data_IF_687268323095
#
_entry.id   IF_687268323095
#
_cell.length_a   1.000
_cell.length_b   1.000
_cell.length_c   1.000
_cell.angle_alpha   90.00
_cell.angle_beta   90.00
_cell.angle_gamma   90.00
#
_symmetry.space_group_name_H-M   'P 1'
#
loop_
_entity.id
_entity.type
_entity.pdbx_description
1 polymer ?
#
# COMPACT_ATOMS: atom_id res chain seq x y z
N UNK A 1 18.00 22.85 14.42
CA UNK A 1 18.58 23.83 13.00
C UNK A 1 17.34 23.16 11.69
N UNK A 2 16.75 24.26 11.36
CA UNK A 2 16.26 23.96 10.17
C UNK A 2 17.03 23.68 8.95
N UNK A 3 16.56 21.98 8.70
CA UNK A 3 17.53 21.99 6.98
C UNK A 3 17.21 22.97 5.71
N UNK A 4 18.29 23.54 5.10
CA UNK A 4 17.61 24.63 3.82
C UNK A 4 18.30 23.15 2.95
N UNK A 5 17.92 23.38 1.72
CA UNK A 5 18.00 23.10 0.32
C UNK A 5 18.74 24.66 -0.47
N UNK A 6 19.55 24.52 -0.66
CA UNK A 6 20.49 25.62 -1.81
C UNK A 6 20.26 25.37 -2.76
N UNK A 7 20.04 25.77 -3.98
CA UNK A 7 20.34 25.81 -5.47
C UNK A 7 20.63 26.84 -6.49
N UNK A 8 22.32 26.62 -6.53
CA UNK A 8 22.51 27.81 -8.02
C UNK A 8 21.83 26.76 -9.37
N UNK A 9 20.99 27.99 -9.53
CA UNK A 9 21.02 28.09 -10.83
C UNK A 9 21.65 28.29 -12.04
N UNK A 10 21.14 28.17 -13.63
CA UNK A 10 21.59 28.17 -14.95
C UNK A 10 22.72 27.39 -15.65
N UNK A 11 22.52 26.49 -14.85
CA UNK A 11 23.52 25.55 -15.84
C UNK A 11 22.66 24.39 -16.25
N UNK A 12 23.18 24.02 -17.54
CA UNK A 12 22.60 22.54 -18.28
C UNK A 12 23.20 21.63 -17.41
N UNK A 13 22.20 20.64 -17.35
CA UNK A 13 21.47 19.49 -16.41
C UNK A 13 22.10 18.42 -17.45
N UNK A 14 22.94 17.59 -17.02
CA UNK A 14 23.73 15.93 -17.68
C UNK A 14 23.89 15.04 -16.71
N UNK A 15 23.69 13.90 -17.13
CA UNK A 15 24.42 12.33 -16.09
C UNK A 15 23.37 11.90 -16.45
N UNK A 16 23.47 10.78 -15.64
CA UNK A 16 22.41 9.55 -15.00
C UNK A 16 22.02 9.60 -13.70
N UNK A 17 20.25 9.23 -13.67
CA UNK A 17 20.07 8.90 -13.24
C UNK A 17 18.90 7.81 -12.53
N UNK A 18 19.22 6.63 -11.76
CA UNK A 18 18.46 5.77 -11.43
C UNK A 18 17.40 6.33 -10.60
N UNK A 19 15.85 5.33 -11.13
CA UNK A 19 14.88 5.39 -10.19
C UNK A 19 15.05 4.40 -9.19
N UNK A 20 14.32 4.76 -8.08
CA UNK A 20 14.31 4.25 -6.56
C UNK A 20 12.70 2.81 -7.51
N UNK A 21 12.92 2.42 -6.09
CA UNK A 21 11.45 1.72 -6.30
C UNK A 21 10.26 2.81 -5.66
N UNK A 22 8.75 1.97 -6.43
CA UNK A 22 7.61 3.14 -6.47
C UNK A 22 6.99 3.07 -4.53
N UNK A 23 7.65 4.30 -3.88
CA UNK A 23 6.89 4.78 -3.20
C UNK A 23 5.30 4.38 -2.63
N UNK A 24 4.58 4.71 -3.74
CA UNK A 24 2.61 4.32 -3.52
C UNK A 24 3.06 2.98 -3.04
N UNK A 25 3.94 2.02 -4.24
CA UNK A 25 3.18 0.65 -3.93
C UNK A 25 4.16 0.19 -2.69
N UNK A 26 5.41 0.30 -2.24
CA UNK A 26 5.63 0.03 -1.26
C UNK A 26 4.72 0.30 0.06
N UNK A 27 4.36 1.23 0.47
CA UNK A 27 3.86 1.85 1.76
C UNK A 27 2.30 1.12 1.27
N UNK A 28 2.46 0.27 0.44
CA UNK A 28 0.58 -0.63 0.49
C UNK A 28 1.09 -2.04 0.46
N UNK A 29 2.34 -2.40 -0.25
CA UNK A 29 2.59 -3.61 -0.27
C UNK A 29 3.19 -4.36 1.38
N UNK A 30 4.14 -3.74 1.99
CA UNK A 30 4.64 -3.66 3.22
C UNK A 30 3.22 -4.30 4.61
N UNK A 31 1.79 -3.18 4.04
CA UNK A 31 1.33 -3.67 4.71
C UNK A 31 0.50 -5.20 4.35
N UNK A 32 0.24 -4.97 3.28
CA UNK A 32 -0.22 -6.85 2.32
C UNK A 32 0.63 -7.82 2.78
N UNK A 33 1.88 -7.63 3.12
CA UNK A 33 2.26 -8.41 3.39
C UNK A 33 2.06 -9.66 4.41
N UNK A 34 1.23 -8.92 6.26
CA UNK A 34 0.69 -9.17 7.20
C UNK A 34 -0.42 -10.27 6.72
N UNK A 35 -1.23 -10.36 5.19
CA UNK A 35 -1.57 -11.19 5.23
C UNK A 35 -1.37 -12.90 4.59
N UNK A 36 0.23 -12.86 4.52
CA UNK A 36 0.82 -14.23 4.53
C UNK A 36 1.17 -15.05 5.91
N UNK A 37 0.59 -16.16 5.59
CA UNK A 37 0.87 -17.53 6.55
C UNK A 37 2.20 -17.69 6.81
N UNK A 38 3.46 -16.95 6.08
CA UNK A 38 4.64 -17.60 6.11
C UNK A 38 5.49 -15.89 5.74
N UNK A 39 6.63 -16.58 5.71
CA UNK A 39 7.94 -15.33 5.74
C UNK A 39 7.48 -14.28 3.94
N UNK A 40 7.23 -13.05 3.54
CA UNK A 40 6.99 -11.93 2.49
C UNK A 40 8.77 -11.40 2.88
N UNK A 41 9.46 -12.02 1.37
CA UNK A 41 10.59 -10.80 0.82
C UNK A 41 10.44 -9.86 -0.14
N UNK A 42 10.11 -8.38 0.26
CA UNK A 42 10.38 -7.27 -0.95
C UNK A 42 11.66 -6.69 -0.67
N UNK A 43 11.65 -6.70 -2.22
CA UNK A 43 12.98 -5.41 -2.98
C UNK A 43 12.82 -4.83 -3.55
N UNK A 44 13.87 -3.61 -3.88
CA UNK A 44 13.96 -2.78 -4.30
C UNK A 44 12.67 -1.41 -3.38
N UNK A 45 12.97 -1.78 -2.49
CA UNK A 45 12.26 -0.78 -0.84
C UNK A 45 13.17 0.82 -1.12
N UNK A 46 12.66 1.76 -1.82
CA UNK A 46 13.07 2.87 -1.21
C UNK A 46 13.51 3.05 0.25
N UNK A 47 14.79 3.69 0.64
CA UNK A 47 15.38 4.52 1.49
C UNK A 47 14.41 5.47 2.37
N UNK A 48 13.32 5.87 2.42
CA UNK A 48 12.49 7.11 3.12
C UNK A 48 12.00 6.28 4.63
N UNK A 49 11.37 7.44 4.56
CA UNK A 49 10.94 7.41 6.61
C UNK A 49 9.78 6.58 6.54
N UNK A 50 8.95 7.11 5.83
CA UNK A 50 7.45 5.90 5.30
C UNK A 50 7.60 4.32 5.84
N UNK A 51 8.93 4.18 5.20
CA UNK A 51 9.22 2.19 5.59
C UNK A 51 9.52 1.99 6.76
N UNK A 52 10.20 3.12 7.14
CA UNK A 52 10.43 2.77 9.01
C UNK A 52 9.21 2.74 10.04
N UNK A 53 8.84 3.73 9.57
CA UNK A 53 7.49 3.54 10.05
C UNK A 53 6.45 2.45 10.26
N UNK A 54 6.45 1.97 8.99
CA UNK A 54 6.08 0.75 8.32
C UNK A 54 6.52 0.02 9.58
N UNK A 55 7.44 0.00 9.28
CA UNK A 55 8.63 -0.96 10.21
C UNK A 55 8.24 -1.38 11.67
N UNK A 56 8.19 -0.18 12.28
CA UNK A 56 7.41 0.10 13.61
C UNK A 56 6.42 -0.47 13.97
N UNK A 57 5.15 -0.19 13.35
CA UNK A 57 4.19 -0.62 13.45
C UNK A 57 3.58 -2.20 13.33
N UNK A 58 4.73 -2.46 11.90
CA UNK A 58 4.56 -4.28 12.03
C UNK A 58 5.49 -5.23 13.28
N UNK A 59 6.30 -4.22 13.73
CA UNK A 59 6.78 -4.88 15.08
C UNK A 59 6.30 -4.65 16.34
N UNK A 60 4.82 -3.62 16.62
CA UNK A 60 4.12 -3.12 17.58
C UNK A 60 3.30 -4.79 16.94
N UNK A 61 2.90 -5.13 16.36
CA UNK A 61 2.07 -6.50 16.02
C UNK A 61 2.71 -7.29 16.43
N UNK A 62 3.75 -7.81 16.67
CA UNK A 62 4.67 -8.49 16.54
C UNK A 62 4.66 -9.73 15.57
N UNK A 63 4.98 -8.80 14.52
CA UNK A 63 5.75 -9.10 13.14
C UNK A 63 7.09 -9.32 13.06
N UNK A 64 8.08 -10.03 12.93
CA UNK A 64 9.51 -10.29 12.70
C UNK A 64 9.85 -9.06 11.40
N UNK A 65 10.70 -8.33 11.29
CA UNK A 65 10.52 -7.26 10.67
C UNK A 65 12.52 -7.12 10.54
N UNK A 66 13.29 -7.74 9.16
CA UNK A 66 14.52 -7.23 9.18
C UNK A 66 14.41 -6.55 7.72
N UNK A 67 15.58 -5.38 7.68
CA UNK A 67 15.62 -3.92 6.90
C UNK A 67 17.11 -4.16 6.13
N UNK A 68 17.12 -4.44 5.65
CA UNK A 68 18.94 -4.28 4.41
C UNK A 68 18.53 -4.13 2.77
N UNK A 69 19.20 -2.41 3.24
CA UNK A 69 19.38 -1.41 1.99
C UNK A 69 17.93 -1.19 1.54
N UNK A 70 18.20 -1.71 0.09
CA UNK A 70 16.76 -1.92 -0.39
C UNK A 70 15.41 -2.91 -0.80
N UNK A 71 16.25 -3.93 0.99
CA UNK A 71 15.43 -5.06 1.12
C UNK A 71 14.69 -5.10 2.42
N UNK A 72 13.43 -5.25 2.56
CA UNK A 72 12.22 -5.17 3.84
C UNK A 72 12.28 -7.07 3.65
N UNK A 73 12.18 -7.73 5.03
CA UNK A 73 11.30 -9.27 5.38
C UNK A 73 10.51 -8.77 6.33
N UNK A 74 9.57 -9.14 6.01
CA UNK A 74 8.37 -9.57 7.31
C UNK A 74 7.86 -11.20 7.08
N UNK A 75 7.63 -11.37 8.12
CA UNK A 75 7.04 -12.68 8.86
C UNK A 75 5.96 -11.95 9.95
N UNK A 76 4.76 -12.40 9.33
CA UNK A 76 3.81 -12.46 10.27
C UNK A 76 3.40 -13.98 10.93
N UNK A 77 4.00 -14.69 11.17
CA UNK A 77 3.93 -16.09 11.83
C UNK A 77 3.72 -15.65 13.29
N UNK A 78 4.23 -14.54 13.90
CA UNK A 78 4.28 -14.72 15.49
C UNK A 78 3.16 -13.39 15.90
N UNK A 79 2.46 -12.90 14.40
CA UNK A 79 1.81 -11.48 14.56
C UNK A 79 0.48 -11.81 15.17
N UNK A 80 -0.01 -10.92 16.12
CA UNK A 80 -0.87 -10.89 17.35
C UNK A 80 -2.14 -9.63 16.42
N UNK A 81 -3.29 -10.09 17.52
CA UNK A 81 -4.16 -9.20 17.13
C UNK A 81 -4.29 -7.59 18.41
N UNK A 82 -3.20 -6.91 17.99
CA UNK A 82 -2.44 -5.83 18.82
C UNK A 82 -3.18 -4.96 18.37
N UNK A 83 -4.23 -3.62 18.81
CA UNK A 83 -4.69 -2.16 18.52
C UNK A 83 -3.43 -1.36 18.19
N UNK A 84 -3.65 -1.03 17.05
CA UNK A 84 -2.70 -0.29 16.70
C UNK A 84 -3.22 1.86 16.66
N UNK A 85 -2.43 1.87 17.72
CA UNK A 85 -3.18 3.14 18.81
C UNK A 85 -1.86 4.01 18.72
N UNK A 86 -0.67 3.47 18.93
CA UNK A 86 0.29 4.36 19.09
C UNK A 86 0.13 5.69 18.47
N UNK A 87 1.16 6.88 18.34
CA UNK A 87 1.38 7.53 17.69
C UNK A 87 2.46 8.04 16.35
N UNK A 88 2.69 6.29 15.79
CA UNK A 88 3.33 5.82 15.09
C UNK A 88 2.57 5.79 13.71
N UNK A 89 1.23 5.46 14.06
CA UNK A 89 0.16 5.69 13.05
C UNK A 89 -0.45 7.04 12.48
N UNK A 90 -0.33 8.05 13.39
CA UNK A 90 -0.64 9.36 13.02
C UNK A 90 1.00 9.86 12.33
N UNK A 91 2.04 9.57 11.88
CA UNK A 91 2.90 9.96 11.27
C UNK A 91 2.85 9.20 10.12
N UNK A 92 2.11 8.21 9.34
CA UNK A 92 2.02 7.78 8.75
C UNK A 92 0.47 7.92 8.23
N UNK A 93 0.45 8.40 6.88
CA UNK A 93 -1.02 8.65 6.45
C UNK A 93 -1.52 7.13 5.62
N UNK A 94 -0.52 6.32 4.88
CA UNK A 94 -0.96 5.37 4.63
C UNK A 94 -1.08 4.08 5.47
N UNK A 95 -0.64 4.43 6.81
CA UNK A 95 -0.91 3.35 8.08
C UNK A 95 -2.57 2.78 8.03
N UNK A 96 -3.47 3.40 7.01
CA UNK A 96 -4.92 2.98 6.58
C UNK A 96 -4.70 1.64 5.62
N UNK A 97 -3.94 1.39 5.78
CA UNK A 97 -3.55 -0.40 4.42
C UNK A 97 -3.90 -1.31 5.63
N UNK A 98 -3.52 -0.61 6.93
CA UNK A 98 -3.15 -1.94 7.78
C UNK A 98 -4.57 -2.32 8.17
N UNK A 99 -5.78 -1.62 7.92
CA UNK A 99 -7.09 -1.17 8.33
C UNK A 99 -7.66 -2.66 7.19
N UNK A 100 -7.54 -2.75 6.21
CA UNK A 100 -8.04 -3.60 5.25
C UNK A 100 -7.16 -4.87 5.36
N UNK A 101 -5.90 -4.95 5.90
CA UNK A 101 -4.92 -6.29 5.58
C UNK A 101 -5.38 -6.88 7.13
N UNK A 102 -5.75 -5.88 8.34
CA UNK A 102 -5.74 -6.85 9.51
C UNK A 102 -7.34 -7.25 9.76
N UNK A 103 -8.25 -6.43 8.95
CA UNK A 103 -9.91 -7.10 8.84
C UNK A 103 -9.87 -8.13 7.63
N UNK A 104 -8.76 -8.61 6.81
CA UNK A 104 -8.63 -9.58 5.92
C UNK A 104 -7.97 -10.60 7.37
N UNK A 105 -7.34 -10.77 7.86
CA UNK A 105 -6.74 -11.84 8.04
C UNK A 105 -7.16 -11.77 9.54
N UNK A 106 -7.67 -11.03 10.49
CA UNK A 106 -8.01 -11.41 12.11
C UNK A 106 -10.18 -11.05 11.86
N UNK A 107 -10.39 -10.76 10.74
CA UNK A 107 -11.90 -10.30 10.75
C UNK A 107 -12.18 -8.69 12.03
N UNK A 108 -10.69 -8.29 12.50
CA UNK A 108 -10.90 -7.28 13.30
C UNK A 108 -10.19 -6.48 13.50
N UNK A 109 -10.16 -5.10 13.43
CA UNK A 109 -9.07 -4.44 13.34
C UNK A 109 -9.31 -3.32 14.38
N UNK A 110 -8.51 -2.62 15.49
CA UNK A 110 -8.52 -1.34 15.92
C UNK A 110 -7.55 -0.33 15.83
N UNK A 111 -7.43 0.55 15.22
CA UNK A 111 -6.83 1.43 14.49
C UNK A 111 -7.08 3.30 14.58
N UNK A 112 -6.65 3.61 15.37
CA UNK A 112 -6.31 5.39 15.51
C UNK A 112 -6.15 6.03 14.16
N UNK A 113 -7.49 6.85 14.44
CA UNK A 113 -7.38 7.59 12.64
C UNK A 113 -5.64 7.98 11.97
N UNK A 114 -5.65 7.59 10.94
CA UNK A 114 -4.32 7.72 10.09
C UNK A 114 -3.92 9.23 10.00
N UNK A 115 -2.86 9.51 10.32
CA UNK A 115 -2.66 11.29 10.15
C UNK A 115 -2.19 11.56 8.92
N UNK A 116 -1.44 12.89 9.03
CA UNK A 116 -0.08 13.07 8.68
C UNK A 116 -0.66 13.52 7.04
N UNK A 117 -1.44 14.29 6.56
CA UNK A 117 -0.86 15.13 5.40
C UNK A 117 -1.70 16.45 5.13
N UNK A 118 -1.06 17.88 5.02
CA UNK A 118 -0.95 18.83 5.16
C UNK A 118 -1.93 19.33 3.53
N UNK A 119 -1.60 18.52 2.73
CA UNK A 119 -2.20 18.87 1.50
C UNK A 119 -3.95 18.75 1.60
N UNK A 120 -4.79 18.72 2.91
CA UNK A 120 -6.08 19.09 3.26
C UNK A 120 -6.70 17.59 3.24
N UNK A 121 -7.80 17.56 3.53
CA UNK A 121 -8.54 16.36 3.83
C UNK A 121 -9.11 15.52 2.82
N UNK A 122 -8.87 14.59 3.08
CA UNK A 122 -8.54 13.09 2.54
C UNK A 122 -9.47 11.96 3.29
N UNK A 123 -10.73 12.04 2.91
CA UNK A 123 -11.62 11.39 3.56
C UNK A 123 -11.60 9.84 3.37
N UNK A 124 -11.88 8.59 4.10
CA UNK A 124 -11.30 7.49 4.02
C UNK A 124 -13.02 6.73 3.81
N UNK A 125 -13.66 7.87 3.54
CA UNK A 125 -15.32 6.87 3.61
C UNK A 125 -15.80 5.58 2.19
N UNK A 126 -15.05 6.04 1.19
CA UNK A 126 -14.88 4.63 0.22
C UNK A 126 -14.31 3.43 0.25
N UNK A 127 -13.67 3.47 1.80
CA UNK A 127 -12.16 2.63 2.36
C UNK A 127 -13.60 1.98 3.36
N UNK A 128 -14.33 2.51 4.10
CA UNK A 128 -15.31 2.18 4.69
C UNK A 128 -16.88 1.61 4.30
N UNK A 129 -17.14 2.02 3.35
CA UNK A 129 -18.12 1.74 2.46
C UNK A 129 -17.92 0.59 1.59
N UNK A 130 -16.45 0.20 1.35
CA UNK A 130 -15.91 -1.44 1.01
C UNK A 130 -16.12 -2.29 2.10
N UNK A 131 -15.48 -1.75 3.07
CA UNK A 131 -15.27 -2.55 4.37
C UNK A 131 -17.18 -3.03 5.19
N UNK A 132 -17.84 -2.48 4.99
CA UNK A 132 -19.46 -2.37 5.06
C UNK A 132 -19.75 -3.25 4.33
N UNK A 133 -19.47 -3.49 3.12
CA UNK A 133 -20.34 -3.87 1.87
C UNK A 133 -19.73 -5.90 2.48
N UNK A 134 -18.69 -5.53 2.32
CA UNK A 134 -17.97 -6.92 2.79
C UNK A 134 -18.40 -7.80 4.32
N UNK A 135 -19.29 -6.59 4.78
CA UNK A 135 -19.62 -7.61 5.90
C UNK A 135 -19.23 -6.63 7.29
N UNK A 136 -18.30 -6.25 7.63
CA UNK A 136 -17.66 -4.86 8.51
C UNK A 136 -19.00 -4.14 9.53
N UNK A 137 -18.45 -4.30 10.78
CA UNK A 137 -19.54 -3.19 11.58
C UNK A 137 -17.93 -2.17 11.19
N UNK A 138 -18.69 -0.83 11.70
CA UNK A 138 -17.61 -0.12 11.61
C UNK A 138 -18.15 0.97 13.19
N UNK A 139 -17.31 1.50 14.03
CA UNK A 139 -17.68 2.26 15.36
C UNK A 139 -16.38 3.14 15.09
N UNK A 140 -16.14 4.65 15.64
CA UNK A 140 -15.32 5.84 15.73
C UNK A 140 -15.80 5.94 16.86
N UNK A 141 -14.77 6.24 17.69
CA UNK A 141 -14.75 6.55 18.95
C UNK A 141 -13.24 7.31 19.44
N UNK A 142 -13.07 8.64 20.22
CA UNK A 142 -11.97 8.68 20.52
C UNK A 142 -10.90 9.25 19.63
N UNK A 143 -10.76 9.31 18.18
CA UNK A 143 -9.68 8.82 17.26
C UNK A 143 -9.61 7.78 17.03
N UNK A 144 -10.34 6.73 17.26
CA UNK A 144 -10.01 4.66 16.79
C UNK A 144 -11.41 4.67 15.70
N UNK A 145 -10.60 4.14 15.14
CA UNK A 145 -11.64 3.50 14.18
C UNK A 145 -11.87 1.42 14.82
N UNK A 146 -12.78 0.72 15.12
CA UNK A 146 -12.99 -0.35 14.93
C UNK A 146 -13.93 -0.86 14.20
N UNK A 147 -12.87 -2.05 13.86
CA UNK A 147 -14.17 -2.97 12.15
C UNK A 147 -14.10 -3.73 12.72
N UNK A 148 -15.13 -4.66 13.01
CA UNK A 148 -15.41 -5.83 13.45
C UNK A 148 -16.19 -6.41 12.07
N UNK A 149 -15.88 -8.04 11.90
CA UNK A 149 -16.70 -9.03 11.26
C UNK A 149 -17.14 -10.32 11.86
N UNK A 150 -18.03 -11.08 11.79
CA UNK A 150 -17.95 -12.42 12.02
C UNK A 150 -17.34 -12.82 11.07
N UNK A 151 -17.96 -12.63 9.99
CA UNK A 151 -17.30 -13.50 8.42
C UNK A 151 -17.41 -12.41 7.13
N UNK A 152 -15.78 -12.22 6.25
CA UNK A 152 -16.17 -11.19 5.52
C UNK A 152 -16.66 -12.06 4.25
N UNK A 153 -17.82 -11.13 3.55
CA UNK A 153 -18.34 -11.76 2.59
C UNK A 153 -18.23 -11.21 1.13
N UNK A 154 -17.83 -11.55 0.30
CA UNK A 154 -17.73 -11.14 -1.06
C UNK A 154 -18.94 -10.46 -1.20
N UNK A 155 -18.52 -9.41 -2.30
CA UNK A 155 -19.60 -8.59 -2.33
C UNK A 155 -19.43 -7.73 -3.98
N UNK A 156 -20.62 -7.18 -4.27
CA UNK A 156 -20.21 -6.44 -5.55
C UNK A 156 -20.25 -5.01 -4.85
N UNK A 157 -19.15 -4.11 -5.51
CA UNK A 157 -19.00 -2.96 -4.76
C UNK A 157 -18.20 -1.66 -5.43
N UNK A 158 -19.22 -0.66 -5.60
CA UNK A 158 -19.25 0.19 -6.37
C UNK A 158 -18.64 1.15 -5.95
N UNK A 159 -17.47 1.98 -6.32
CA UNK A 159 -16.40 2.71 -6.18
C UNK A 159 -17.21 4.60 -6.78
N UNK A 160 -17.82 5.05 -6.46
CA UNK A 160 -18.46 6.55 -6.53
C UNK A 160 -17.26 7.27 -7.20
N UNK A 161 -16.22 7.61 -7.43
CA UNK A 161 -14.97 7.64 -7.79
C UNK A 161 -13.64 6.69 -7.70
N UNK A 162 -12.88 6.53 -8.62
CA UNK A 162 -11.96 5.71 -8.65
C UNK A 162 -10.47 5.66 -7.88
N UNK A 163 -10.59 5.32 -6.70
CA UNK A 163 -9.79 5.62 -5.50
C UNK A 163 -8.63 4.60 -5.38
N UNK A 164 -7.26 5.57 -5.46
CA UNK A 164 -6.20 3.85 -5.49
C UNK A 164 -6.46 3.30 -4.03
N UNK A 165 -6.42 4.37 -3.01
CA UNK A 165 -6.35 4.11 -1.36
C UNK A 165 -7.50 2.94 -1.14
N UNK A 166 -8.84 3.40 -1.71
CA UNK A 166 -9.83 2.41 -1.19
C UNK A 166 -9.77 1.04 -2.71
N UNK A 167 -9.39 1.20 -3.58
CA UNK A 167 -9.55 -0.06 -4.44
C UNK A 167 -8.57 -1.19 -3.83
N UNK A 168 -6.92 -0.29 -3.24
CA UNK A 168 -6.12 -1.51 -2.62
C UNK A 168 -6.65 -2.11 -1.28
N UNK A 169 -7.21 -1.50 -0.27
CA UNK A 169 -7.85 -1.48 0.61
C UNK A 169 -8.63 -2.88 1.37
N UNK A 170 -9.71 -2.53 0.08
CA UNK A 170 -10.67 -3.44 0.15
C UNK A 170 -10.01 -4.65 -0.63
N UNK A 171 -9.51 -5.00 -1.81
CA UNK A 171 -8.31 -5.55 -2.07
C UNK A 171 -7.67 -6.67 -1.19
N UNK A 172 -6.97 -5.81 -0.37
CA UNK A 172 -6.55 -6.83 0.71
C UNK A 172 -7.49 -7.20 2.06
N UNK A 173 -8.82 -6.94 2.01
CA UNK A 173 -9.59 -7.03 2.58
C UNK A 173 -10.32 -8.79 2.04
N UNK A 174 -10.76 -8.36 1.01
CA UNK A 174 -11.68 -8.93 -0.06
C UNK A 174 -10.67 -10.21 -0.46
N UNK A 175 -9.47 -10.06 -0.24
CA UNK A 175 -8.35 -11.74 -0.39
C UNK A 175 -8.70 -12.81 0.38
N UNK A 176 -9.25 -12.48 1.57
CA UNK A 176 -9.82 -13.57 2.32
C UNK A 176 -11.55 -13.72 2.86
N UNK A 177 -12.14 -12.87 2.42
CA UNK A 177 -13.22 -12.45 2.24
C UNK A 177 -14.16 -14.15 1.62
N UNK A 178 -15.33 -14.41 2.10
CA UNK A 178 -15.80 -15.51 1.27
C UNK A 178 -16.20 -15.42 0.45
N UNK A 179 -16.26 -16.24 -0.85
CA UNK A 179 -16.95 -15.97 -2.15
C UNK A 179 -16.21 -14.76 -3.13
N UNK A 180 -17.26 -14.33 -4.09
CA UNK A 180 -16.74 -13.47 -4.58
C UNK A 180 -16.77 -12.03 -4.37
N UNK A 181 -15.71 -11.03 -4.68
CA UNK A 181 -15.86 -9.70 -4.64
C UNK A 181 -15.91 -9.09 -6.22
N UNK A 182 -16.71 -8.27 -6.20
CA UNK A 182 -16.26 -7.27 -7.76
C UNK A 182 -16.40 -6.01 -7.19
N UNK A 183 -14.81 -5.25 -7.55
CA UNK A 183 -14.66 -4.12 -7.17
C UNK A 183 -14.85 -3.31 -8.47
N UNK A 184 -16.01 -2.33 -8.85
CA UNK A 184 -16.47 -1.35 -9.86
C UNK A 184 -15.84 0.00 -9.32
N UNK A 185 -15.78 1.01 -11.02
CA UNK A 185 -14.89 2.01 -11.03
C UNK A 185 -13.86 1.97 -10.21
N UNK A 186 -12.79 0.56 -10.40
CA UNK A 186 -11.56 0.53 -9.80
C UNK A 186 -10.74 1.86 -10.05
N UNK A 187 -9.73 2.01 -9.28
CA UNK A 187 -8.44 3.04 -9.53
C UNK A 187 -7.44 1.92 -10.66
N UNK A 188 -6.56 2.45 -11.62
CA UNK A 188 -5.81 1.68 -12.53
C UNK A 188 -4.73 1.98 -12.30
N UNK A 189 -4.08 2.45 -11.27
CA UNK A 189 -2.82 2.81 -11.57
C UNK A 189 -2.07 1.65 -11.40
N UNK A 190 -0.23 1.76 -11.69
CA UNK A 190 0.32 0.29 -11.79
C UNK A 190 1.33 0.11 -10.14
N UNK A 191 0.57 0.81 -9.32
CA UNK A 191 0.93 0.18 -7.61
C UNK A 191 -0.08 -0.25 -6.96
N UNK A 192 -1.60 -0.16 -8.02
CA UNK A 192 -2.43 -1.35 -7.31
C UNK A 192 -2.30 -2.66 -7.93
N UNK A 193 -1.41 -2.88 -9.67
CA UNK A 193 -1.22 -3.84 -10.44
C UNK A 193 -0.17 -3.98 -9.20
N UNK A 194 0.95 -3.63 -8.84
CA UNK A 194 1.88 -4.32 -8.06
C UNK A 194 1.26 -4.90 -6.90
N UNK A 195 0.47 -4.70 -6.16
CA UNK A 195 -0.03 -5.27 -4.89
C UNK A 195 -0.30 -6.26 -5.61
N UNK A 196 -1.41 -6.15 -6.20
CA UNK A 196 -2.09 -7.73 -6.84
C UNK A 196 -1.68 -8.63 -7.49
N UNK A 197 0.05 -8.39 -7.97
CA UNK A 197 0.80 -9.14 -8.00
C UNK A 197 1.48 -10.31 -6.48
N UNK A 198 2.06 -9.19 -5.78
CA UNK A 198 2.54 -9.84 -4.86
C UNK A 198 1.58 -10.53 -4.21
N UNK A 199 0.27 -10.07 -3.67
CA UNK A 199 -0.60 -11.00 -3.25
C UNK A 199 -1.24 -12.60 -4.48
N UNK A 200 -1.17 -12.29 -5.50
CA UNK A 200 -1.36 -13.34 -5.93
C UNK A 200 -0.38 -14.51 -6.63
N UNK A 201 0.99 -13.66 -6.26
CA UNK A 201 2.02 -14.85 -5.79
C UNK A 201 2.12 -15.83 -4.48
N UNK A 202 1.59 -14.89 -3.78
CA UNK A 202 0.87 -15.46 -2.35
C UNK A 202 -0.31 -16.86 -2.54
N UNK A 203 -0.75 -16.27 -3.60
CA UNK A 203 -1.68 -17.59 -3.55
C UNK A 203 -3.57 -17.00 -3.85
N UNK A 204 -3.37 -15.11 -4.00
CA UNK A 204 -4.78 -14.96 -4.06
C UNK A 204 -5.13 -15.27 -5.63
N UNK A 205 -6.43 -15.40 -5.65
CA UNK A 205 -7.03 -15.13 -6.76
C UNK A 205 -7.92 -14.28 -7.42
N UNK A 206 -7.14 -13.37 -7.97
CA UNK A 206 -7.45 -11.93 -8.93
C UNK A 206 -7.27 -11.76 -10.20
N UNK A 207 -8.64 -10.66 -11.00
CA UNK A 207 -8.79 -10.49 -12.37
C UNK A 207 -9.40 -9.48 -12.86
N UNK A 208 -8.70 -8.75 -13.89
CA UNK A 208 -8.94 -7.16 -13.95
C UNK A 208 -8.41 -6.07 -13.72
N UNK A 209 -7.17 -6.31 -12.92
CA UNK A 209 -6.45 -5.59 -12.45
C UNK A 209 -5.77 -4.51 -13.41
N UNK A 210 -6.07 -3.45 -13.10
CA UNK A 210 -5.48 -2.25 -14.20
C UNK A 210 -7.11 -2.03 -15.29
N UNK A 211 -8.13 -3.10 -14.88
CA UNK A 211 -9.27 -2.17 -15.50
C UNK A 211 -10.12 -1.77 -14.83
N UNK A 212 -11.13 -1.12 -14.87
CA UNK A 212 -12.44 -0.17 -14.18
C UNK A 212 -12.77 -1.30 -13.33
N UNK A 213 -12.39 -3.07 -13.27
CA UNK A 213 -13.42 -3.86 -12.88
C UNK A 213 -12.62 -4.85 -12.12
N UNK A 214 -12.56 -5.02 -10.74
CA UNK A 214 -11.46 -6.19 -10.21
C UNK A 214 -12.18 -7.57 -9.51
N UNK A 215 -12.11 -8.55 -9.75
CA UNK A 215 -12.72 -9.34 -9.32
C UNK A 215 -11.60 -10.30 -8.34
N UNK A 216 -12.26 -10.92 -7.08
CA UNK A 216 -11.30 -11.06 -6.31
C UNK A 216 -12.49 -12.87 -5.75
N UNK A 217 -11.63 -14.09 -5.86
CA UNK A 217 -12.45 -15.06 -5.39
C UNK A 217 -11.48 -15.08 -4.09
N UNK A 218 -11.95 -15.28 -2.66
CA UNK A 218 -11.35 -15.25 -1.68
C UNK A 218 -10.77 -16.68 -1.16
N UNK A 219 -9.79 -16.43 -0.57
CA UNK A 219 -9.03 -18.37 -0.43
C UNK A 219 -8.69 -18.08 1.40
N UNK A 220 -8.75 -19.72 1.86
CA UNK A 220 -8.23 -19.36 2.96
C UNK A 220 -6.66 -19.44 3.35
N UNK A 221 -5.89 -19.54 2.57
CA UNK A 221 -4.51 -19.46 2.81
C UNK A 221 -3.47 -18.76 1.63
N UNK A 222 -2.42 -17.85 2.33
CA UNK A 222 -1.61 -16.87 1.44
C UNK A 222 -0.43 -17.47 2.04
N UNK A 223 0.62 -18.10 0.88
CA UNK A 223 1.73 -18.67 1.22
C UNK A 223 2.85 -17.01 1.46
N UNK A 224 4.01 -17.75 1.84
CA UNK A 224 5.12 -16.62 2.17
C UNK A 224 5.84 -16.49 0.57
N UNK A 225 6.28 -15.44 0.15
CA UNK A 225 7.08 -15.13 -1.32
C UNK A 225 7.90 -14.20 -0.97
N UNK A 226 8.38 -14.11 -2.54
CA UNK A 226 9.15 -13.08 -3.19
C UNK A 226 8.63 -11.99 -3.81
N UNK A 227 8.85 -10.58 -4.00
CA UNK A 227 8.55 -9.49 -4.79
C UNK A 227 9.26 -8.74 -5.31
N UNK A 228 9.91 -8.06 -6.15
CA UNK A 228 10.48 -6.74 -6.52
C UNK A 228 9.18 -5.56 -6.78
N UNK A 229 9.59 -4.65 -6.11
CA UNK A 229 8.83 -3.11 -6.71
C UNK A 229 8.73 -2.74 -8.18
N UNK A 230 7.65 -2.57 -8.17
CA UNK A 230 8.11 -1.53 -9.98
C UNK A 230 8.92 -0.45 -9.42
N UNK A 231 9.62 0.38 -10.39
CA UNK A 231 10.47 2.16 -9.75
C UNK A 231 9.12 2.80 -10.05
N UNK A 232 9.51 4.00 -9.14
CA UNK A 232 8.66 4.77 -9.07
C UNK A 232 8.46 5.61 -10.62
N UNK A 233 7.14 5.87 -10.93
CA UNK A 233 6.70 6.45 -12.13
C UNK A 233 6.63 7.76 -11.93
N UNK A 234 6.37 8.38 -10.30
CA UNK A 234 6.43 9.82 -10.21
C UNK A 234 7.66 10.42 -10.11
N UNK A 235 8.31 10.01 -9.79
CA UNK A 235 9.73 10.38 -9.53
C UNK A 235 10.55 10.22 -11.01
N UNK A 236 10.32 9.30 -12.15
CA UNK A 236 10.77 9.03 -13.09
C UNK A 236 10.18 10.45 -13.76
N UNK A 237 8.78 10.64 -14.15
CA UNK A 237 8.43 11.66 -14.84
C UNK A 237 8.58 13.21 -14.24
N UNK A 238 9.09 12.77 -12.74
CA UNK A 238 9.69 14.49 -12.01
C UNK A 238 11.03 14.70 -13.10
N UNK A 239 12.19 13.39 -13.26
CA UNK A 239 13.33 13.48 -13.71
C UNK A 239 12.98 13.61 -15.43
N UNK A 240 12.10 13.23 -16.14
CA UNK A 240 11.66 13.46 -17.36
C UNK A 240 11.92 14.95 -17.58
N UNK A 241 10.64 15.60 -16.77
CA UNK A 241 9.91 16.92 -16.96
C UNK A 241 11.64 18.21 -16.50
N UNK A 242 12.28 17.72 -15.79
CA UNK A 242 13.57 18.28 -15.19
C UNK A 242 14.02 18.22 -16.43
N UNK A 243 14.44 16.87 -17.08
CA UNK A 243 15.29 16.76 -18.62
C UNK A 243 14.76 17.46 -19.86
N UNK A 244 13.61 17.52 -19.76
CA UNK A 244 13.69 18.46 -20.87
C UNK A 244 13.30 19.74 -20.55
N UNK A 245 13.11 20.20 -19.50
CA UNK A 245 13.43 21.98 -18.81
C UNK A 245 15.03 22.57 -19.08
N UNK A 246 15.84 21.44 -18.43
CA UNK A 246 17.20 21.87 -18.45
C UNK A 246 18.13 21.42 -18.91
N UNK A 247 17.84 19.87 -19.51
CA UNK A 247 18.88 18.73 -19.52
C UNK A 247 19.74 18.93 -21.17
N UNK A 248 20.60 18.70 -21.11
CA UNK A 248 21.52 18.98 -22.54
C UNK A 248 21.33 17.53 -22.43
N UNK A 249 21.98 16.50 -21.40
CA UNK A 249 22.23 15.09 -21.55
C UNK A 249 22.01 13.98 -20.73
N UNK A 250 20.40 13.72 -20.60
CA UNK A 250 20.02 13.01 -18.93
C UNK A 250 19.56 12.22 -19.51
N UNK A 251 20.05 10.63 -18.88
CA UNK A 251 19.55 9.46 -18.65
C UNK A 251 18.81 9.24 -17.56
N UNK A 252 17.47 8.95 -18.17
CA UNK A 252 16.91 8.20 -16.89
C UNK A 252 16.69 6.69 -16.79
N UNK A 253 17.10 6.06 -15.72
CA UNK A 253 17.27 4.19 -15.97
C UNK A 253 16.08 3.82 -15.10
N UNK A 254 16.47 2.51 -15.18
CA UNK A 254 14.94 1.62 -14.28
C UNK A 254 13.76 2.85 -14.57
N UNK A 255 13.04 2.98 -15.62
CA UNK A 255 12.22 2.89 -15.72
C UNK A 255 11.09 1.91 -16.62
N UNK A 256 9.71 2.21 -16.37
CA UNK A 256 8.68 1.40 -17.13
C UNK A 256 7.91 1.94 -18.18
N UNK A 257 8.16 2.39 -19.43
CA UNK A 257 7.70 3.49 -20.30
C UNK A 257 5.74 3.33 -20.53
N UNK A 258 5.39 2.09 -20.19
CA UNK A 258 4.34 2.17 -20.00
C UNK A 258 3.50 2.55 -18.81
N UNK A 259 4.28 3.23 -18.21
CA UNK A 259 3.64 3.77 -16.43
C UNK A 259 3.59 5.45 -16.59
N UNK A 260 4.14 5.71 -17.44
CA UNK A 260 4.40 7.25 -18.05
C UNK A 260 3.55 7.66 -18.40
#
# INVERSE_FOLDING_TARGET
MAEVIAIDGGYKLNGTVRISGAKNATVALIPAAVLSDGPVEILGVPEISDVAALATLLRELKCDVEIDGERIKVDPTHMEDIPLVSDAVNKLRASYYFMGALLGKYKRVKIKMPGGCYLGPRPIDLHLKGFEALGAKITYEDDTYLLEAEELVGNSIYLDFASVGATINIMLAAVRAQGKTVIENAAKEPEIIDVANLLTKMGAKIRGVGTDTITIDGVDHLSGTFHEIIPDRIEAGTFLIIAAAAGEKVIVQNIIPQHL
#
